data_IF_992992642308
#
_entry.id   IF_992992642308
#
_cell.length_a   1.000
_cell.length_b   1.000
_cell.length_c   1.000
_cell.angle_alpha   90.00
_cell.angle_beta   90.00
_cell.angle_gamma   90.00
#
_symmetry.space_group_name_H-M   'P 1'
#
loop_
_entity.id
_entity.type
_entity.pdbx_description
1 polymer ?
#
# COMPACT_ATOMS: atom_id res chain seq x y z
N UNK A 1 0.68 -3.28 -7.69
CA UNK A 1 -0.01 -3.63 -6.44
C UNK A 1 -0.52 -2.55 -5.58
N UNK A 2 0.13 -0.76 -6.10
CA UNK A 2 -0.23 0.01 -5.34
C UNK A 2 0.12 0.51 -3.77
N UNK A 3 1.02 -0.44 -3.79
CA UNK A 3 1.11 -0.64 -1.42
C UNK A 3 2.39 -1.53 -1.76
N UNK A 4 3.28 -1.41 -1.12
CA UNK A 4 4.34 -2.10 -1.26
C UNK A 4 4.87 -3.47 -0.10
N UNK A 5 3.75 -3.08 0.98
CA UNK A 5 3.25 -4.55 1.89
C UNK A 5 2.72 -5.62 1.29
N UNK A 6 1.53 -4.93 0.43
CA UNK A 6 0.31 -5.92 -0.90
C UNK A 6 1.92 -6.07 -1.50
N UNK A 7 2.97 -5.95 -2.24
CA UNK A 7 3.81 -6.47 -3.63
C UNK A 7 4.32 -7.72 -2.34
N UNK A 8 5.03 -7.49 -1.33
CA UNK A 8 6.27 -7.83 -0.51
C UNK A 8 5.06 -9.15 0.37
N UNK A 9 3.67 -8.92 0.51
CA UNK A 9 3.13 -10.16 1.23
C UNK A 9 2.91 -11.04 -0.10
N UNK A 10 2.41 -11.06 -1.45
CA UNK A 10 2.85 -11.49 -2.98
C UNK A 10 3.71 -12.25 -3.15
N UNK A 11 4.86 -11.51 -2.62
CA UNK A 11 6.32 -12.26 -2.75
C UNK A 11 6.64 -13.14 -1.82
N UNK A 12 6.76 -13.10 -0.74
CA UNK A 12 6.57 -14.23 0.32
C UNK A 12 5.50 -15.39 0.32
N UNK A 13 4.72 -15.33 -0.45
CA UNK A 13 3.65 -16.29 -1.09
C UNK A 13 4.05 -16.98 -2.10
N UNK A 14 4.88 -16.28 -3.35
CA UNK A 14 5.69 -17.01 -4.09
C UNK A 14 4.62 -16.61 -5.55
N UNK A 15 3.97 -15.58 -4.94
CA UNK A 15 3.20 -15.18 -5.91
C UNK A 15 3.56 -14.31 -7.23
N UNK A 16 4.52 -13.35 -7.19
CA UNK A 16 5.62 -12.59 -7.37
C UNK A 16 7.27 -12.91 -7.33
N UNK A 17 7.71 -13.09 -8.45
CA UNK A 17 9.23 -12.75 -8.44
C UNK A 17 9.82 -11.67 -8.16
N UNK A 18 11.51 -11.93 -7.18
CA UNK A 18 12.06 -10.97 -6.78
C UNK A 18 12.30 -9.65 -7.72
N UNK A 19 12.71 -10.12 -8.71
CA UNK A 19 12.86 -8.49 -9.74
C UNK A 19 12.04 -7.82 -9.76
N UNK A 20 10.24 -8.24 -9.92
CA UNK A 20 9.50 -7.68 -9.64
C UNK A 20 8.91 -7.25 -8.40
N UNK A 21 8.66 -7.63 -7.66
CA UNK A 21 8.93 -7.03 -6.40
C UNK A 21 9.83 -6.11 -5.88
N UNK A 22 10.60 -6.19 -6.50
CA UNK A 22 11.64 -4.55 -6.13
C UNK A 22 11.38 -3.25 -7.40
N UNK A 23 11.16 -4.32 -8.15
CA UNK A 23 10.59 -3.27 -9.70
C UNK A 23 9.09 -2.57 -9.09
N UNK A 24 8.59 -2.68 -8.68
CA UNK A 24 7.25 -2.71 -8.61
C UNK A 24 7.08 -1.74 -6.88
N UNK A 25 7.84 -2.04 -5.87
CA UNK A 25 8.26 -1.66 -4.55
C UNK A 25 8.69 -0.30 -4.81
N UNK A 26 9.72 -0.13 -5.89
CA UNK A 26 10.24 1.17 -6.39
C UNK A 26 9.37 2.04 -7.65
N UNK A 27 8.90 1.32 -7.98
CA UNK A 27 7.60 2.22 -8.79
C UNK A 27 6.56 3.18 -8.33
N UNK A 28 6.46 2.44 -6.60
CA UNK A 28 5.22 2.46 -6.18
C UNK A 28 5.76 3.69 -5.30
N UNK A 29 6.81 3.62 -4.61
CA UNK A 29 7.71 4.93 -3.69
C UNK A 29 7.66 6.17 -4.96
N UNK A 30 8.01 6.01 -5.99
CA UNK A 30 8.32 7.30 -6.81
C UNK A 30 7.42 7.54 -7.30
N UNK A 31 5.96 6.87 -7.28
CA UNK A 31 4.95 6.96 -7.83
C UNK A 31 4.43 8.42 -6.55
N UNK A 32 4.63 7.83 -5.38
CA UNK A 32 3.84 8.70 -4.32
C UNK A 32 4.71 9.87 -4.13
N UNK A 33 6.16 9.80 -4.40
CA UNK A 33 6.79 10.96 -4.12
C UNK A 33 6.61 12.04 -4.76
N UNK A 34 6.09 11.45 -6.63
CA UNK A 34 5.76 12.71 -7.56
C UNK A 34 3.95 13.20 -7.45
N UNK A 35 3.24 12.26 -7.24
CA UNK A 35 1.78 12.26 -6.36
C UNK A 35 1.79 13.30 -4.82
N UNK A 36 2.69 13.35 -3.85
CA UNK A 36 2.99 14.07 -3.50
C UNK A 36 3.44 15.79 -3.58
N UNK A 37 4.40 15.64 -4.31
CA UNK A 37 4.80 16.79 -5.02
C UNK A 37 3.92 17.47 -5.91
N UNK A 38 3.12 17.06 -6.75
CA UNK A 38 1.99 17.80 -7.28
C UNK A 38 1.23 18.73 -6.35
N UNK A 39 0.86 17.70 -5.56
CA UNK A 39 -0.35 18.29 -4.38
C UNK A 39 0.58 19.57 -3.85
N UNK A 40 1.63 19.58 -3.09
CA UNK A 40 2.46 20.49 -2.91
C UNK A 40 2.57 21.82 -4.07
N UNK A 41 2.75 21.44 -5.15
CA UNK A 41 3.38 22.30 -6.32
C UNK A 41 1.61 23.19 -6.40
N UNK A 42 0.04 22.62 -6.21
CA UNK A 42 -1.08 23.62 -6.23
C UNK A 42 -1.24 24.32 -5.03
N UNK A 43 -0.86 23.29 -3.77
CA UNK A 43 -1.18 24.40 -2.60
C UNK A 43 0.17 24.55 -1.80
N UNK A 44 0.73 25.12 -2.15
CA UNK A 44 2.33 25.03 -1.09
C UNK A 44 2.35 25.45 0.51
N UNK A 45 1.07 26.21 0.50
CA UNK A 45 1.56 27.16 1.21
C UNK A 45 0.24 26.39 2.26
N UNK A 46 -0.89 26.27 1.86
CA UNK A 46 -1.72 24.95 2.91
C UNK A 46 -1.00 23.80 3.34
N UNK A 47 -0.11 23.10 2.00
CA UNK A 47 0.52 21.93 2.42
C UNK A 47 1.45 22.01 3.54
N UNK A 48 2.08 23.28 3.64
CA UNK A 48 3.42 22.80 4.67
C UNK A 48 2.63 23.41 6.10
N UNK A 49 1.50 24.63 6.13
CA UNK A 49 0.77 24.59 7.39
C UNK A 49 -0.27 23.29 7.53
N UNK A 50 -0.69 22.53 7.12
CA UNK A 50 -1.40 21.58 8.04
C UNK A 50 -0.79 20.20 7.22
N UNK A 51 0.55 19.67 7.40
CA UNK A 51 1.61 18.93 7.50
C UNK A 51 1.60 18.02 6.70
N UNK A 52 1.07 18.43 5.44
CA UNK A 52 1.39 17.59 4.30
C UNK A 52 1.00 16.31 4.14
N UNK A 53 0.22 15.88 4.83
CA UNK A 53 -0.48 14.21 4.32
C UNK A 53 0.68 13.08 5.23
N UNK A 54 1.74 13.54 6.23
CA UNK A 54 2.71 12.66 6.19
C UNK A 54 2.44 11.69 7.67
N UNK A 55 2.58 10.46 7.49
CA UNK A 55 2.19 10.18 8.89
C UNK A 55 2.55 10.01 10.13
N UNK A 56 2.20 10.44 10.89
CA UNK A 56 2.58 10.74 12.38
C UNK A 56 2.03 10.15 13.55
N UNK A 57 2.78 9.80 14.76
CA UNK A 57 2.43 9.39 15.53
C UNK A 57 1.22 10.24 16.68
N UNK A 58 0.26 10.32 16.53
CA UNK A 58 -0.45 11.51 17.15
C UNK A 58 -0.07 11.52 18.66
N UNK A 59 0.01 12.75 19.29
CA UNK A 59 0.46 13.29 20.86
C UNK A 59 -0.91 12.16 21.71
N UNK A 60 -0.17 11.43 22.78
CA UNK A 60 -0.57 10.91 23.97
C UNK A 60 -0.54 9.31 23.25
N UNK A 61 -0.54 8.73 22.52
CA UNK A 61 0.28 7.41 21.98
C UNK A 61 1.48 7.28 21.75
N UNK A 62 2.01 5.79 22.17
CA UNK A 62 3.56 5.35 22.08
C UNK A 62 3.49 4.76 20.82
N UNK A 63 4.51 4.47 20.65
CA UNK A 63 5.31 4.11 19.44
C UNK A 63 5.05 3.06 19.25
N UNK A 64 4.65 1.91 20.63
CA UNK A 64 4.75 0.62 20.50
C UNK A 64 3.16 0.47 19.79
N UNK A 65 1.83 1.47 20.65
CA UNK A 65 0.70 1.45 19.94
C UNK A 65 0.57 1.91 18.79
N UNK A 66 1.16 2.58 18.13
CA UNK A 66 1.40 3.12 16.68
C UNK A 66 1.53 1.93 15.70
N UNK A 67 2.82 1.17 16.06
CA UNK A 67 3.55 0.37 16.00
C UNK A 67 2.35 -1.29 15.66
N UNK A 68 1.56 -1.14 16.95
CA UNK A 68 0.36 -2.47 16.58
C UNK A 68 -0.20 -2.48 15.53
N UNK A 69 -1.39 -1.09 15.92
CA UNK A 69 -1.85 -0.36 14.66
C UNK A 69 -1.74 -0.49 13.47
N UNK A 70 -0.62 -0.36 13.04
CA UNK A 70 -0.20 -0.50 11.83
C UNK A 70 0.23 -1.50 11.55
N UNK A 71 0.09 -2.44 12.12
CA UNK A 71 0.77 -4.03 11.82
C UNK A 71 -0.49 -4.89 11.38
N UNK A 72 -1.69 -4.47 12.62
CA UNK A 72 -2.88 -5.30 12.57
C UNK A 72 -3.87 -4.58 11.40
N UNK A 73 -3.70 -3.36 10.92
CA UNK A 73 -4.53 -2.74 9.74
C UNK A 73 -4.29 -3.32 8.64
N UNK A 74 -2.17 -3.47 8.39
CA UNK A 74 -1.91 -4.09 7.32
C UNK A 74 -2.29 -5.46 7.14
N UNK A 75 -2.04 -6.27 8.18
CA UNK A 75 -2.58 -7.23 8.51
C UNK A 75 -4.59 -7.73 7.63
N UNK A 76 -4.67 -6.87 8.16
CA UNK A 76 -6.71 -6.87 7.38
C UNK A 76 -6.48 -6.70 5.92
N UNK A 77 -5.47 -5.13 5.61
CA UNK A 77 -5.78 -5.06 4.33
C UNK A 77 -5.31 -6.40 3.32
N UNK A 78 -3.70 -6.65 3.66
CA UNK A 78 -2.56 -7.85 3.05
C UNK A 78 -4.11 -9.38 2.81
N UNK A 79 -4.51 -9.88 4.45
CA UNK A 79 -5.41 -11.26 4.16
C UNK A 79 -6.29 -10.67 3.47
N UNK A 80 -7.12 -9.76 3.24
CA UNK A 80 -8.17 -9.81 2.40
C UNK A 80 -7.67 -9.80 0.43
N UNK A 81 -6.56 -8.92 1.00
CA UNK A 81 -5.87 -8.97 -1.16
C UNK A 81 -5.52 -10.55 -1.42
N UNK A 82 -5.11 -11.42 -0.04
CA UNK A 82 -5.08 -12.78 -0.44
C UNK A 82 -6.73 -13.67 -0.66
N UNK A 83 -7.48 -13.20 -0.08
CA UNK A 83 -8.94 -13.38 0.09
C UNK A 83 -9.84 -13.65 -1.35
N UNK A 84 -9.32 -11.86 -2.02
CA UNK A 84 -9.50 -11.62 -3.16
C UNK A 84 -8.54 -12.38 -4.31
N UNK A 85 -8.15 -13.20 -4.24
CA UNK A 85 -6.81 -13.67 -5.51
C UNK A 85 -7.85 -14.53 -5.59
N UNK A 86 -8.11 -14.25 -7.26
CA UNK A 86 -8.49 -15.63 -8.37
C UNK A 86 -7.70 -16.57 -8.30
N UNK A 87 -7.96 -17.71 -8.47
CA UNK A 87 -6.91 -19.03 -8.43
C UNK A 87 -6.70 -18.95 -10.12
N UNK A 88 -7.84 -19.00 -10.36
CA UNK A 88 -7.79 -19.50 -12.12
C UNK A 88 -7.50 -17.99 -13.10
N UNK A 89 -7.69 -17.33 -12.68
CA UNK A 89 -7.37 -15.31 -13.42
C UNK A 89 -5.81 -14.44 -13.35
N UNK A 90 -4.92 -14.97 -14.04
CA UNK A 90 -3.81 -13.72 -13.70
C UNK A 90 -3.43 -12.65 -15.08
N UNK A 91 -2.90 -11.77 -14.22
CA UNK A 91 -2.44 -10.66 -14.71
C UNK A 91 -1.69 -10.69 -16.64
N UNK A 92 -2.13 -10.17 -16.98
CA UNK A 92 -1.47 -10.56 -18.70
C UNK A 92 -0.22 -10.57 -18.94
N UNK A 93 0.28 -11.81 -19.29
CA UNK A 93 1.85 -11.87 -19.74
C UNK A 93 2.54 -12.79 -18.61
N UNK A 94 1.77 -12.85 -17.24
CA UNK A 94 2.40 -13.50 -16.24
C UNK A 94 1.38 -14.32 -15.25
N UNK A 95 2.39 -14.94 -13.86
CA UNK A 95 1.25 -15.79 -12.91
C UNK A 95 0.97 -15.12 -11.85
N UNK A 96 0.84 -13.71 -12.03
CA UNK A 96 0.52 -12.70 -10.68
C UNK A 96 -1.28 -12.56 -10.75
N UNK A 97 -2.25 -12.96 -9.84
CA UNK A 97 -3.35 -13.14 -9.44
C UNK A 97 -4.26 -11.76 -9.65
N UNK A 98 -5.08 -12.05 -10.54
CA UNK A 98 -6.08 -10.49 -10.31
C UNK A 98 -6.50 -10.90 -9.32
N UNK A 99 -7.10 -9.54 -8.67
CA UNK A 99 -7.35 -9.73 -7.26
C UNK A 99 -8.84 -8.29 -7.74
N UNK A 100 -9.89 -9.12 -6.90
CA UNK A 100 -10.86 -8.45 -6.48
C UNK A 100 -11.15 -7.23 -6.04
N UNK A 101 -11.75 -6.00 -6.69
CA UNK A 101 -10.72 -4.58 -6.27
C UNK A 101 -12.20 -4.05 -5.18
N UNK A 102 -13.11 -4.45 -5.23
CA UNK A 102 -14.24 -3.71 -4.23
C UNK A 102 -13.89 -4.43 -2.58
N UNK A 103 -13.80 -5.36 -2.72
CA UNK A 103 -13.32 -5.62 -0.82
C UNK A 103 -12.31 -5.25 -0.12
N UNK A 104 -11.08 -5.14 -1.02
CA UNK A 104 -9.61 -4.16 -0.86
C UNK A 104 -9.95 -2.95 -0.62
N UNK A 105 -11.00 -2.49 -1.20
CA UNK A 105 -11.13 -0.84 -1.15
C UNK A 105 -11.89 -0.48 -0.04
N UNK A 106 -13.01 -1.39 0.31
CA UNK A 106 -13.34 -1.31 1.45
C UNK A 106 -12.69 -1.61 3.29
N UNK A 107 -11.25 -2.70 2.69
CA UNK A 107 -10.57 -2.89 3.63
C UNK A 107 -9.68 -1.75 3.97
N UNK A 108 -9.14 -0.89 3.17
CA UNK A 108 -8.75 0.24 3.43
C UNK A 108 -9.33 1.56 3.82
N UNK A 109 -10.58 1.58 3.72
CA UNK A 109 -11.69 2.87 4.09
C UNK A 109 -11.66 2.04 5.55
N UNK A 110 -11.87 0.88 6.26
CA UNK A 110 -12.23 1.00 7.57
C UNK A 110 -11.42 1.30 7.97
#
# INVERSE_FOLDING_TARGET
HINPAVTFGLFLARKVSLIRAVGYMIAQCLGAICGVGLVKAFQSSYYDRYGGGANELADGYNKGTGLGAEIIGTFVLVYTVFSATDPKRSARDSHVPVLAPLPIGFAVFM
#
